data_IF_053985605916
#
_entry.id   IF_053985605916
#
_cell.length_a   1.000
_cell.length_b   1.000
_cell.length_c   1.000
_cell.angle_alpha   90.00
_cell.angle_beta   90.00
_cell.angle_gamma   90.00
#
_symmetry.space_group_name_H-M   'P 1'
#
loop_
_entity.id
_entity.type
_entity.pdbx_description
1 polymer ?
#
# COMPACT_ATOMS: atom_id res chain seq x y z
N UNK A 1 43.37 -45.24 57.01
CA UNK A 1 43.74 -44.49 56.31
C UNK A 1 42.90 -44.29 55.13
N UNK A 2 42.11 -43.40 54.81
CA UNK A 2 41.64 -41.50 54.85
C UNK A 2 40.37 -41.63 55.49
N UNK A 3 40.18 -40.96 56.20
CA UNK A 3 38.47 -40.15 56.70
C UNK A 3 38.53 -39.01 55.82
N UNK A 4 37.36 -38.54 54.95
CA UNK A 4 37.27 -36.95 54.01
C UNK A 4 36.09 -36.49 54.78
N UNK A 5 36.33 -35.68 55.29
CA UNK A 5 34.97 -34.80 56.27
C UNK A 5 34.34 -34.02 55.20
N UNK A 6 32.86 -34.40 55.38
CA UNK A 6 31.77 -33.45 55.05
C UNK A 6 31.86 -32.11 54.74
N UNK A 7 32.29 -31.39 54.22
CA UNK A 7 31.69 -29.47 54.21
C UNK A 7 30.88 -29.16 53.91
N UNK A 8 29.64 -28.87 54.68
CA UNK A 8 28.46 -27.99 54.57
C UNK A 8 28.78 -26.58 54.48
N UNK A 9 28.26 -25.93 52.80
CA UNK A 9 28.69 -24.87 52.74
C UNK A 9 26.95 -24.16 52.91
N UNK A 10 26.80 -23.54 53.76
CA UNK A 10 26.03 -22.30 53.71
C UNK A 10 25.76 -21.67 52.86
N UNK A 11 24.58 -20.90 52.08
CA UNK A 11 25.06 -19.18 51.13
C UNK A 11 24.42 -18.64 52.00
N UNK A 12 25.53 -17.40 52.44
CA UNK A 12 24.36 -16.46 53.06
C UNK A 12 23.84 -15.62 51.65
N UNK A 13 22.63 -15.08 52.12
CA UNK A 13 21.32 -14.29 51.34
C UNK A 13 22.47 -12.89 51.75
N UNK A 14 22.49 -12.41 50.85
CA UNK A 14 23.17 -10.53 50.55
C UNK A 14 22.14 -9.83 50.04
N UNK A 15 21.43 -9.31 50.99
CA UNK A 15 20.12 -8.43 50.73
C UNK A 15 20.25 -6.95 49.94
N UNK A 16 20.11 -7.11 48.91
CA UNK A 16 20.19 -5.53 47.63
C UNK A 16 19.84 -5.01 47.94
N UNK A 17 20.04 -3.98 48.51
CA UNK A 17 19.13 -2.71 48.81
C UNK A 17 19.05 -2.11 47.65
N UNK A 18 17.54 -1.75 47.13
CA UNK A 18 17.51 -1.03 46.67
C UNK A 18 17.54 0.68 46.29
N UNK A 19 18.19 0.55 45.10
CA UNK A 19 18.53 1.84 44.70
C UNK A 19 17.66 2.27 44.13
N UNK A 20 16.89 3.44 44.28
CA UNK A 20 15.20 4.02 43.44
C UNK A 20 16.47 5.19 42.59
N UNK A 21 15.80 4.61 40.89
CA UNK A 21 16.30 5.27 40.12
C UNK A 21 15.61 6.64 39.98
N UNK A 22 16.78 7.61 39.98
CA UNK A 22 16.13 9.54 40.05
C UNK A 22 15.21 9.26 38.69
N UNK A 23 14.68 10.15 38.28
CA UNK A 23 14.55 9.91 37.01
C UNK A 23 14.86 11.05 36.32
N UNK A 24 15.16 10.55 35.15
CA UNK A 24 16.48 11.22 33.96
C UNK A 24 15.22 12.42 33.06
N UNK A 25 15.23 12.99 33.70
CA UNK A 25 14.67 14.56 32.80
C UNK A 25 15.19 14.81 31.54
N UNK A 26 14.29 14.08 30.54
CA UNK A 26 14.68 14.28 29.05
C UNK A 26 14.54 15.71 28.95
N UNK A 27 15.65 16.66 28.28
CA UNK A 27 15.57 17.72 27.73
C UNK A 27 14.58 18.00 26.83
N UNK A 28 13.60 18.79 26.98
CA UNK A 28 12.53 19.49 25.89
C UNK A 28 13.21 19.24 24.71
N UNK A 29 12.43 18.84 23.69
CA UNK A 29 13.37 18.95 22.92
C UNK A 29 12.85 20.72 22.09
N UNK A 30 13.78 20.88 21.36
CA UNK A 30 13.65 22.44 21.02
C UNK A 30 13.06 22.09 19.57
N UNK A 31 11.92 23.45 19.09
CA UNK A 31 11.25 23.44 18.80
C UNK A 31 12.32 23.43 17.55
N UNK A 32 11.48 22.10 16.20
CA UNK A 32 12.54 22.20 15.01
C UNK A 32 12.11 23.37 14.50
N UNK A 33 13.50 23.94 14.06
CA UNK A 33 14.07 24.58 12.93
C UNK A 33 13.60 24.58 11.77
N UNK A 34 12.38 25.48 11.10
CA UNK A 34 12.10 24.57 9.60
C UNK A 34 13.08 24.50 8.78
N UNK A 35 13.26 22.57 8.43
CA UNK A 35 14.12 22.21 7.69
C UNK A 35 13.78 22.58 6.65
N UNK A 36 14.34 23.51 5.41
CA UNK A 36 14.68 23.93 3.93
C UNK A 36 14.19 22.13 3.23
N UNK A 37 12.94 22.14 2.55
CA UNK A 37 12.74 20.97 1.76
C UNK A 37 13.87 20.62 1.06
N UNK A 38 14.53 20.07 0.95
CA UNK A 38 15.70 18.88 0.10
C UNK A 38 15.30 19.31 -1.01
N UNK A 39 16.30 19.53 -2.20
CA UNK A 39 16.32 20.44 -3.69
C UNK A 39 17.50 19.27 -4.11
N UNK A 40 17.27 19.01 -5.48
CA UNK A 40 18.29 18.26 -6.42
C UNK A 40 18.90 19.45 -7.20
N UNK A 41 20.65 19.45 -7.96
CA UNK A 41 21.50 20.18 -7.48
C UNK A 41 20.63 21.12 -9.12
N UNK A 42 19.73 20.79 -10.03
CA UNK A 42 18.57 21.61 -10.85
C UNK A 42 17.63 22.54 -9.74
N UNK A 43 17.39 22.31 -8.72
CA UNK A 43 16.99 23.39 -8.04
C UNK A 43 15.33 22.36 -7.82
N UNK A 44 15.15 21.21 -8.18
CA UNK A 44 13.84 20.95 -7.90
C UNK A 44 13.52 20.34 -7.00
N UNK A 45 12.24 20.17 -6.28
CA UNK A 45 12.35 19.20 -4.46
C UNK A 45 12.57 17.75 -5.12
N UNK A 46 13.47 17.53 -4.21
CA UNK A 46 13.92 16.09 -4.21
C UNK A 46 13.02 15.00 -3.64
N UNK A 47 12.40 13.84 -4.27
CA UNK A 47 11.51 12.99 -4.41
C UNK A 47 12.77 12.00 -3.83
N UNK A 48 13.96 11.67 -3.77
CA UNK A 48 14.25 10.60 -3.68
C UNK A 48 14.33 10.01 -2.34
N UNK A 49 14.64 8.47 -2.43
CA UNK A 49 14.30 7.60 -1.41
C UNK A 49 12.93 6.64 -1.11
N UNK A 50 13.05 6.20 -0.24
CA UNK A 50 12.21 4.97 0.14
C UNK A 50 10.72 5.43 0.74
N UNK A 51 9.37 5.29 0.18
CA UNK A 51 8.37 5.88 1.07
C UNK A 51 7.66 4.53 1.23
N UNK A 52 6.84 4.64 2.91
CA UNK A 52 6.16 3.84 3.28
C UNK A 52 4.90 4.16 2.49
N UNK A 53 3.65 3.60 2.17
CA UNK A 53 2.54 3.95 1.49
C UNK A 53 1.49 3.09 2.83
N UNK A 54 1.94 2.44 3.62
CA UNK A 54 0.43 1.72 4.51
C UNK A 54 0.20 2.47 5.01
N UNK A 55 -1.08 2.13 5.53
CA UNK A 55 -2.14 3.28 6.14
C UNK A 55 -3.16 2.99 6.98
N UNK A 56 -3.78 3.26 8.04
CA UNK A 56 -4.91 3.06 8.74
C UNK A 56 -6.09 3.13 8.32
N UNK A 57 -5.84 4.57 7.94
CA UNK A 57 -7.45 5.76 7.25
C UNK A 57 -7.48 4.66 6.20
N UNK A 58 -8.82 4.59 6.37
CA UNK A 58 -10.21 3.37 5.41
C UNK A 58 -9.95 4.22 3.70
N UNK A 59 -9.50 3.64 3.01
CA UNK A 59 -9.49 4.21 1.25
C UNK A 59 -10.90 4.82 1.02
N UNK A 60 -11.90 4.51 1.42
CA UNK A 60 -13.57 4.87 1.65
C UNK A 60 -13.89 5.11 2.79
N UNK A 61 -14.56 6.51 2.86
CA UNK A 61 -15.74 6.74 4.28
C UNK A 61 -16.50 5.98 4.74
N UNK A 62 -15.83 5.39 6.09
CA UNK A 62 -16.83 4.38 6.96
C UNK A 62 -18.12 4.92 7.19
N UNK A 63 -19.09 4.41 7.33
CA UNK A 63 -20.91 4.73 7.90
C UNK A 63 -20.52 5.86 9.02
N UNK A 64 -19.86 5.28 9.85
CA UNK A 64 -19.70 5.80 11.12
C UNK A 64 -18.86 7.31 11.01
N UNK A 65 -18.53 7.67 9.99
CA UNK A 65 -17.72 9.12 9.54
C UNK A 65 -18.47 9.99 8.55
N UNK A 66 -19.72 9.59 8.37
CA UNK A 66 -21.01 9.99 7.10
C UNK A 66 -20.98 12.00 7.44
N UNK A 67 -20.59 12.32 6.56
CA UNK A 67 -20.85 13.66 6.63
C UNK A 67 -19.27 14.56 7.25
N UNK A 68 -18.23 13.80 8.10
CA UNK A 68 -17.32 14.48 9.22
C UNK A 68 -15.54 14.18 7.84
N UNK A 69 -15.30 14.98 7.09
CA UNK A 69 -14.00 14.82 6.53
C UNK A 69 -12.71 14.71 7.28
N UNK A 70 -12.86 15.23 8.69
CA UNK A 70 -11.58 15.17 9.43
C UNK A 70 -12.57 15.05 11.01
N UNK A 71 -11.20 14.15 11.73
CA UNK A 71 -11.09 14.29 13.09
C UNK A 71 -10.03 14.88 13.23
N UNK A 72 -10.67 14.91 15.06
CA UNK A 72 -9.24 15.83 15.96
C UNK A 72 -8.33 14.36 16.06
N UNK A 73 -7.07 14.60 16.95
CA UNK A 73 -5.67 14.19 16.76
C UNK A 73 -6.50 12.97 17.35
N UNK A 74 -6.71 13.42 18.53
CA UNK A 74 -7.56 12.08 20.06
C UNK A 74 -8.91 11.14 19.19
N UNK A 75 -9.25 11.64 17.99
CA UNK A 75 -10.27 10.43 18.05
C UNK A 75 -9.67 9.62 16.39
N UNK A 76 -8.57 10.63 16.00
CA UNK A 76 -8.16 9.57 14.96
C UNK A 76 -6.62 8.42 15.47
N UNK A 77 -6.39 8.74 16.45
CA UNK A 77 -5.60 7.75 17.33
C UNK A 77 -6.81 6.46 18.13
N UNK A 78 -7.99 7.33 18.78
CA UNK A 78 -8.62 6.00 18.43
C UNK A 78 -9.46 4.98 17.83
N UNK A 79 -9.78 5.84 16.68
CA UNK A 79 -9.95 5.33 15.44
C UNK A 79 -8.83 4.04 14.79
N UNK A 80 -7.60 4.52 15.35
CA UNK A 80 -6.21 3.59 14.55
C UNK A 80 -6.37 2.39 15.61
N UNK A 81 -6.30 2.79 17.15
CA UNK A 81 -6.30 1.41 17.76
C UNK A 81 -7.51 0.49 17.71
N UNK A 82 -8.56 0.87 17.27
CA UNK A 82 -9.86 -0.13 17.10
C UNK A 82 -9.66 -0.92 15.49
N UNK A 83 -9.01 0.11 14.95
CA UNK A 83 -8.54 -1.02 13.55
C UNK A 83 -7.82 -1.71 13.71
N UNK A 84 -6.54 -1.56 14.35
CA UNK A 84 -5.36 -2.27 14.87
C UNK A 84 -5.98 -3.84 15.35
N UNK A 85 -6.93 -2.97 16.27
CA UNK A 85 -7.46 -4.16 17.47
C UNK A 85 -8.33 -4.85 16.13
N UNK A 86 -8.85 -4.14 15.55
CA UNK A 86 -9.89 -5.16 14.38
C UNK A 86 -9.44 -5.88 13.34
N UNK A 87 -8.42 -5.33 12.62
CA UNK A 87 -7.72 -6.24 11.70
C UNK A 87 -6.55 -7.49 11.90
N UNK A 88 -6.11 -7.37 13.32
CA UNK A 88 -5.53 -8.34 13.82
C UNK A 88 -5.97 -9.81 13.89
N UNK A 89 -4.66 -10.38 12.98
CA UNK A 89 -4.72 -11.83 12.22
C UNK A 89 -4.69 -12.93 13.61
N UNK A 90 -4.04 -12.92 14.84
CA UNK A 90 -3.73 -13.66 16.04
C UNK A 90 -5.15 -13.99 16.31
N UNK A 91 -6.56 -14.31 15.71
CA UNK A 91 -7.50 -15.09 16.30
C UNK A 91 -8.35 -16.07 15.49
N UNK A 92 -9.08 -16.56 16.19
CA UNK A 92 -9.66 -17.75 15.50
C UNK A 92 -11.48 -18.32 15.73
N UNK A 93 -11.42 -17.03 15.79
CA UNK A 93 -13.17 -17.04 15.82
C UNK A 93 -13.41 -16.62 14.31
N UNK A 94 -15.08 -16.49 14.00
CA UNK A 94 -15.51 -16.55 12.43
C UNK A 94 -15.41 -18.08 12.05
N UNK A 95 -15.51 -19.34 12.21
CA UNK A 95 -15.20 -20.65 11.39
C UNK A 95 -14.11 -20.43 9.96
N UNK A 96 -14.41 -21.54 9.88
CA UNK A 96 -13.27 -22.55 8.51
C UNK A 96 -13.06 -21.42 7.76
N UNK A 97 -13.97 -21.03 7.39
CA UNK A 97 -13.60 -19.39 5.97
C UNK A 97 -12.95 -18.05 6.61
N UNK A 98 -13.47 -17.94 7.87
CA UNK A 98 -12.35 -16.70 8.24
C UNK A 98 -10.80 -17.24 9.07
N UNK A 99 -11.01 -18.36 9.41
CA UNK A 99 -9.62 -18.81 9.52
C UNK A 99 -8.88 -19.33 8.42
N UNK A 100 -9.22 -19.68 7.22
CA UNK A 100 -8.44 -19.61 5.97
C UNK A 100 -8.02 -18.27 5.50
N UNK A 101 -9.00 -17.09 5.82
CA UNK A 101 -8.50 -15.65 5.27
C UNK A 101 -7.92 -14.45 6.33
N UNK A 102 -7.34 -15.63 7.43
CA UNK A 102 -6.52 -15.33 8.51
C UNK A 102 -5.48 -16.27 8.51
N UNK A 103 -4.75 -17.09 7.52
CA UNK A 103 -3.68 -18.59 7.27
C UNK A 103 -2.58 -18.07 7.74
N UNK A 104 -2.28 -16.62 7.58
CA UNK A 104 -0.82 -15.95 8.76
C UNK A 104 -1.54 -15.32 9.17
N UNK A 105 -0.03 -15.21 10.27
CA UNK A 105 -0.01 -14.53 11.60
C UNK A 105 -0.12 -12.85 11.55
N UNK A 106 -0.43 -12.57 12.40
CA UNK A 106 -0.45 -10.88 12.65
C UNK A 106 1.12 -10.08 12.26
N UNK A 107 1.83 -10.95 12.33
CA UNK A 107 3.13 -10.28 12.13
C UNK A 107 3.88 -10.17 10.41
N UNK A 108 2.82 -10.91 9.98
CA UNK A 108 3.50 -10.69 8.07
C UNK A 108 2.19 -9.88 7.64
N UNK A 109 1.76 -9.10 8.18
CA UNK A 109 0.54 -8.33 8.23
C UNK A 109 0.94 -6.57 7.94
N UNK A 110 1.27 -6.19 7.27
CA UNK A 110 1.45 -4.35 7.40
C UNK A 110 0.59 -3.79 6.61
N UNK A 111 -0.45 -3.12 7.53
CA UNK A 111 -1.32 -2.23 7.53
C UNK A 111 -0.92 -0.87 8.14
N UNK A 112 0.23 -0.71 8.23
CA UNK A 112 1.06 0.75 8.45
C UNK A 112 0.60 0.92 10.32
N UNK A 113 1.03 1.90 10.98
CA UNK A 113 0.77 2.27 12.13
C UNK A 113 -0.15 3.74 12.18
N UNK A 114 -0.01 4.24 11.25
CA UNK A 114 0.14 5.72 10.94
C UNK A 114 -1.61 5.41 10.34
N UNK A 115 -2.36 6.84 11.17
CA UNK A 115 -3.41 7.81 10.39
C UNK A 115 -3.50 8.99 10.46
N UNK A 116 -4.03 8.99 9.10
CA UNK A 116 -4.27 10.86 9.10
C UNK A 116 -5.38 11.34 9.56
N UNK A 117 -5.76 12.51 9.62
CA UNK A 117 -6.61 13.08 10.12
C UNK A 117 -8.06 13.02 9.28
N UNK A 118 -7.70 12.96 8.09
CA UNK A 118 -9.09 12.57 7.24
C UNK A 118 -9.49 11.39 7.53
N UNK A 119 -10.74 11.20 7.40
CA UNK A 119 -11.63 9.84 7.91
C UNK A 119 -11.71 8.92 6.54
N UNK A 120 -10.91 8.99 5.22
CA UNK A 120 -10.89 8.59 3.88
C UNK A 120 -9.44 8.97 3.21
N UNK A 121 -8.82 7.91 2.38
CA UNK A 121 -7.99 8.36 1.54
C UNK A 121 -8.63 8.88 0.28
N UNK A 122 -9.89 8.88 -0.02
CA UNK A 122 -10.53 9.22 -1.35
C UNK A 122 -11.27 9.92 -0.64
N UNK A 123 -10.37 11.53 -1.34
CA UNK A 123 -10.74 12.91 -1.09
C UNK A 123 -12.09 13.97 -2.44
N UNK A 124 -12.43 12.96 -3.31
CA UNK A 124 -13.24 13.58 -3.62
C UNK A 124 -13.99 12.27 -5.30
N UNK A 125 -15.21 12.34 -4.78
CA UNK A 125 -16.21 13.27 -4.38
C UNK A 125 -15.99 13.42 -2.65
N UNK A 126 -16.46 14.47 -2.45
CA UNK A 126 -16.21 15.01 -1.10
C UNK A 126 -16.92 14.05 0.27
N UNK A 127 -18.17 13.11 -0.33
CA UNK A 127 -18.45 11.82 0.55
C UNK A 127 -17.61 10.76 0.76
N UNK A 128 -16.24 11.04 0.50
CA UNK A 128 -14.78 10.14 0.14
C UNK A 128 -15.39 8.50 0.08
N UNK A 129 -15.92 8.29 -0.55
CA UNK A 129 -16.50 7.42 -1.61
C UNK A 129 -15.93 7.13 -3.18
N UNK A 130 -15.33 5.97 -3.56
CA UNK A 130 -15.63 5.72 -5.48
C UNK A 130 -17.28 5.75 -5.76
N UNK A 131 -16.69 6.60 -6.99
CA UNK A 131 -18.12 6.37 -7.54
C UNK A 131 -18.93 5.10 -7.73
N UNK A 132 -19.92 5.09 -8.10
CA UNK A 132 -21.04 3.62 -8.29
C UNK A 132 -20.47 3.37 -9.71
N UNK A 133 -20.04 2.21 -10.02
CA UNK A 133 -19.37 1.58 -10.96
C UNK A 133 -20.87 2.05 -12.19
N UNK A 134 -20.59 2.14 -13.71
CA UNK A 134 -21.67 2.20 -14.86
C UNK A 134 -22.48 0.71 -14.47
N UNK A 135 -23.68 0.76 -15.25
CA UNK A 135 -24.02 -0.37 -15.04
C UNK A 135 -23.06 -1.58 -16.36
N UNK A 136 -22.55 -1.12 -17.58
CA UNK A 136 -21.84 -2.04 -17.97
C UNK A 136 -20.14 -2.05 -17.56
N UNK A 137 -19.74 -1.19 -16.58
CA UNK A 137 -18.45 -1.96 -15.88
C UNK A 137 -19.48 -2.98 -14.59
N UNK A 138 -20.59 -2.69 -14.44
CA UNK A 138 -21.39 -3.84 -13.33
C UNK A 138 -21.24 -5.27 -13.94
N UNK A 139 -21.72 -5.27 -15.27
CA UNK A 139 -21.66 -6.68 -16.03
C UNK A 139 -20.47 -7.05 -16.27
N UNK A 140 -19.75 -6.20 -16.55
CA UNK A 140 -17.86 -6.64 -16.60
C UNK A 140 -17.45 -7.17 -15.76
N UNK A 141 -17.33 -6.81 -14.68
CA UNK A 141 -17.45 -7.01 -13.30
C UNK A 141 -17.93 -8.70 -12.96
N UNK A 142 -19.14 -8.70 -13.48
CA UNK A 142 -20.29 -10.19 -12.86
C UNK A 142 -19.36 -11.15 -13.73
N UNK A 143 -19.11 -11.21 -14.94
CA UNK A 143 -18.87 -11.75 -16.13
C UNK A 143 -17.22 -12.09 -15.82
N UNK A 144 -16.47 -11.93 -15.00
CA UNK A 144 -15.03 -12.04 -14.42
C UNK A 144 -14.95 -12.79 -13.23
N UNK A 145 -16.24 -12.96 -12.45
CA UNK A 145 -16.36 -13.80 -11.11
C UNK A 145 -16.27 -14.86 -11.68
N UNK A 146 -16.00 -15.63 -10.63
CA UNK A 146 -15.47 -17.39 -10.72
C UNK A 146 -15.06 -17.73 -11.43
N UNK A 147 -14.58 -17.35 -12.60
CA UNK A 147 -12.80 -17.53 -13.67
C UNK A 147 -12.00 -17.80 -13.25
N UNK A 148 -11.79 -18.74 -12.61
CA UNK A 148 -10.55 -18.94 -11.62
C UNK A 148 -9.42 -20.58 -12.81
N UNK A 149 -10.04 -21.02 -13.82
CA UNK A 149 -9.79 -22.09 -13.95
C UNK A 149 -9.17 -22.04 -15.61
N UNK A 150 -8.99 -21.06 -15.60
CA UNK A 150 -7.89 -20.59 -16.87
C UNK A 150 -6.90 -19.62 -16.21
N UNK A 151 -5.99 -20.34 -16.45
CA UNK A 151 -4.22 -19.44 -15.95
C UNK A 151 -4.23 -18.24 -16.52
N UNK A 152 -4.83 -17.91 -17.99
CA UNK A 152 -4.83 -16.92 -18.36
C UNK A 152 -5.79 -15.23 -17.88
N UNK A 153 -6.70 -15.79 -17.20
CA UNK A 153 -7.90 -15.39 -16.61
C UNK A 153 -7.47 -15.07 -15.33
N UNK A 154 -6.54 -15.38 -14.76
CA UNK A 154 -6.25 -15.37 -13.38
C UNK A 154 -5.41 -13.35 -13.47
N UNK A 155 -6.07 -13.19 -12.42
CA UNK A 155 -5.39 -11.80 -11.92
C UNK A 155 -4.17 -11.59 -11.89
N UNK A 156 -3.32 -10.34 -13.11
CA UNK A 156 -2.00 -10.37 -12.75
C UNK A 156 -0.85 -10.10 -11.41
N UNK A 157 -1.75 -9.83 -10.42
CA UNK A 157 -0.86 -9.88 -9.09
C UNK A 157 -0.73 -11.62 -8.86
N UNK A 158 -1.50 -12.51 -8.70
CA UNK A 158 -1.74 -13.81 -8.59
C UNK A 158 -0.69 -14.74 -9.81
N UNK A 159 -0.40 -13.87 -11.00
CA UNK A 159 0.28 -14.48 -12.16
C UNK A 159 1.57 -13.35 -11.66
N UNK A 160 1.81 -12.84 -10.90
CA UNK A 160 3.14 -12.17 -10.61
C UNK A 160 3.71 -11.07 -11.59
N UNK A 161 2.53 -10.53 -11.80
CA UNK A 161 3.13 -9.58 -14.17
C UNK A 161 3.04 -8.19 -13.05
N UNK A 162 2.34 -7.88 -11.94
CA UNK A 162 1.44 -6.38 -11.62
C UNK A 162 1.02 -6.81 -10.41
N UNK A 163 1.86 -6.14 -9.15
CA UNK A 163 1.49 -6.10 -7.69
C UNK A 163 0.08 -5.23 -7.76
N UNK A 164 -1.39 -5.64 -6.72
CA UNK A 164 -2.09 -5.36 -6.40
C UNK A 164 -2.07 -3.83 -5.97
N UNK A 165 -1.04 -3.43 -5.29
CA UNK A 165 -0.75 -1.57 -5.09
C UNK A 165 0.74 -1.68 -5.23
N UNK A 166 1.11 -1.59 -6.46
CA UNK A 166 1.95 -1.01 -7.40
C UNK A 166 1.29 0.07 -8.67
N UNK A 167 0.03 -0.15 -8.67
CA UNK A 167 0.13 1.17 -9.45
C UNK A 167 0.07 1.04 -10.69
N UNK A 168 0.25 2.90 -11.87
CA UNK A 168 -0.38 3.31 -11.49
C UNK A 168 -2.06 3.02 -11.30
N UNK A 169 -2.83 4.00 -9.97
CA UNK A 169 -2.02 4.11 -9.11
C UNK A 169 -1.82 3.51 -8.12
N UNK A 170 -0.85 3.85 -7.04
CA UNK A 170 -0.66 2.91 -6.35
C UNK A 170 -1.34 3.39 -4.77
N UNK A 171 -2.23 2.29 -4.29
CA UNK A 171 -3.00 2.22 -3.14
C UNK A 171 -2.38 1.34 -1.35
N UNK A 172 -2.79 2.02 -0.71
CA UNK A 172 -2.17 1.22 0.70
C UNK A 172 -2.95 -0.56 0.71
N UNK A 173 -2.02 -1.39 1.34
CA UNK A 173 -2.59 -2.92 0.84
C UNK A 173 -2.06 -3.44 2.70
N UNK A 174 -2.72 -4.47 2.39
CA UNK A 174 -1.67 -5.46 3.53
C UNK A 174 -0.42 -5.80 4.01
N UNK A 175 0.71 -5.42 2.98
CA UNK A 175 1.54 -5.67 3.26
C UNK A 175 2.55 -5.27 2.03
N UNK A 176 3.94 -4.98 1.97
CA UNK A 176 4.60 -4.60 0.69
C UNK A 176 4.27 -2.97 0.01
N UNK A 177 4.34 -1.84 1.39
CA UNK A 177 3.76 -0.77 1.02
C UNK A 177 4.92 0.33 0.80
N UNK A 178 5.89 -0.25 0.22
CA UNK A 178 7.36 0.47 0.32
C UNK A 178 7.25 1.04 -1.25
N UNK A 179 8.19 1.99 -1.97
CA UNK A 179 7.94 2.66 -3.15
C UNK A 179 9.47 3.09 -3.09
N UNK A 180 10.50 2.95 -3.75
CA UNK A 180 11.64 3.45 -3.80
C UNK A 180 11.24 4.69 -5.53
N UNK A 181 12.06 5.82 -5.06
CA UNK A 181 11.64 6.99 -6.31
C UNK A 181 13.41 7.50 -6.34
N UNK A 182 13.65 6.95 -7.78
CA UNK A 182 14.94 7.39 -7.79
C UNK A 182 14.83 8.44 -9.07
N UNK A 183 15.51 9.74 -8.80
CA UNK A 183 15.02 11.11 -9.95
C UNK A 183 16.29 11.57 -10.67
N UNK A 184 16.43 11.75 -12.04
CA UNK A 184 17.16 12.44 -12.64
C UNK A 184 16.55 13.97 -13.09
N UNK A 185 17.07 14.58 -13.85
CA UNK A 185 16.93 15.71 -14.12
C UNK A 185 15.85 15.59 -15.78
N UNK A 186 15.89 14.06 -15.99
CA UNK A 186 15.15 13.72 -16.95
C UNK A 186 13.97 12.73 -17.01
N UNK A 187 14.21 11.86 -15.70
CA UNK A 187 13.38 10.47 -15.36
C UNK A 187 13.06 10.84 -14.39
N UNK A 188 12.25 9.92 -13.51
CA UNK A 188 11.46 9.68 -12.16
C UNK A 188 11.18 8.07 -12.47
N UNK A 189 11.76 7.04 -11.77
CA UNK A 189 11.82 5.85 -11.29
C UNK A 189 10.77 5.80 -10.26
N UNK A 190 9.82 4.96 -10.43
CA UNK A 190 9.31 4.75 -9.33
C UNK A 190 8.88 2.82 -9.37
N UNK A 191 9.76 2.74 -8.02
CA UNK A 191 9.88 1.00 -8.21
C UNK A 191 9.18 0.64 -6.90
N UNK A 192 8.17 -0.17 -7.02
CA UNK A 192 7.37 -0.77 -5.93
C UNK A 192 8.16 -1.82 -5.74
N UNK A 193 7.81 -2.10 -3.94
CA UNK A 193 8.70 -3.55 -3.80
C UNK A 193 7.12 -4.76 -3.91
N UNK A 194 5.83 -4.78 -4.24
CA UNK A 194 5.19 -5.53 -4.50
C UNK A 194 5.29 -5.90 -6.26
N UNK A 195 5.91 -6.83 -6.50
CA UNK A 195 6.65 -7.19 -7.91
C UNK A 195 7.18 -6.99 -8.22
N UNK A 196 8.22 -5.79 -7.34
CA UNK A 196 9.16 -5.37 -8.12
C UNK A 196 9.10 -4.53 -9.22
N UNK A 197 7.78 -3.88 -9.29
CA UNK A 197 7.19 -2.64 -10.56
C UNK A 197 8.08 -1.92 -11.07
N UNK A 198 8.74 -1.76 -11.58
CA UNK A 198 9.71 -0.27 -11.88
C UNK A 198 8.64 0.39 -13.36
N UNK A 199 8.54 1.40 -12.86
CA UNK A 199 8.00 2.24 -14.12
C UNK A 199 8.77 3.77 -14.36
N UNK A 200 8.93 3.55 -15.48
CA UNK A 200 9.67 5.35 -15.41
C UNK A 200 8.49 6.19 -16.16
N UNK A 201 9.48 7.51 -15.91
CA UNK A 201 8.17 8.46 -15.62
C UNK A 201 8.85 9.49 -16.61
N UNK A 202 8.64 9.75 -18.15
CA UNK A 202 9.68 10.77 -18.65
C UNK A 202 9.17 12.30 -18.09
N UNK A 203 10.43 12.95 -18.06
CA UNK A 203 10.49 14.41 -17.73
C UNK A 203 10.84 15.51 -18.86
N UNK A 204 11.33 14.69 -20.06
CA UNK A 204 11.54 15.29 -21.49
C UNK A 204 10.72 16.23 -22.09
N UNK A 205 9.50 15.97 -21.45
CA UNK A 205 8.76 17.02 -22.57
C UNK A 205 7.84 16.34 -23.53
N UNK A 206 8.43 14.91 -23.78
CA UNK A 206 7.91 14.16 -24.80
C UNK A 206 6.13 14.39 -24.87
N UNK A 207 5.72 13.99 -26.01
CA UNK A 207 4.16 13.72 -26.14
C UNK A 207 4.00 11.91 -25.57
N UNK A 208 2.93 11.39 -25.42
CA UNK A 208 2.37 10.38 -25.04
C UNK A 208 2.69 9.34 -26.70
N UNK A 209 2.95 8.56 -26.40
CA UNK A 209 3.02 7.49 -27.12
C UNK A 209 1.69 7.27 -27.64
N UNK A 210 1.21 6.67 -29.62
CA UNK A 210 0.37 6.39 -30.05
C UNK A 210 -0.73 5.64 -29.53
N UNK A 211 -1.90 5.36 -29.32
CA UNK A 211 -2.38 4.59 -28.49
C UNK A 211 -2.55 3.47 -28.78
N UNK A 212 -2.06 2.53 -30.05
CA UNK A 212 -1.62 1.57 -30.07
C UNK A 212 -0.77 0.67 -29.37
N UNK A 213 0.64 2.02 -29.09
CA UNK A 213 1.31 1.29 -27.63
C UNK A 213 1.09 1.08 -26.33
N UNK A 214 0.45 0.16 -25.64
CA UNK A 214 0.19 0.26 -24.62
C UNK A 214 0.97 -0.66 -23.93
N UNK A 215 1.16 -0.70 -22.62
CA UNK A 215 1.71 -1.66 -21.58
C UNK A 215 1.02 -1.85 -20.20
N UNK A 216 1.15 -2.43 -19.25
CA UNK A 216 1.21 -2.67 -18.33
C UNK A 216 0.68 -1.81 -17.29
N UNK A 217 1.75 -0.74 -16.67
CA UNK A 217 1.85 0.28 -16.09
C UNK A 217 1.48 1.38 -17.12
N UNK A 218 1.16 1.40 -18.46
CA UNK A 218 0.81 2.26 -18.77
C UNK A 218 2.08 3.20 -19.41
N UNK A 219 1.73 4.78 -20.27
CA UNK A 219 3.02 5.56 -20.81
C UNK A 219 2.76 6.81 -19.89
N UNK A 220 3.84 6.83 -18.81
CA UNK A 220 4.05 8.19 -17.63
C UNK A 220 4.69 9.37 -18.84
N UNK A 221 3.78 10.35 -18.80
CA UNK A 221 5.19 11.63 -18.88
C UNK A 221 4.55 12.50 -17.54
N UNK A 222 5.61 12.92 -17.17
CA UNK A 222 6.14 14.24 -15.95
C UNK A 222 6.00 15.08 -16.25
N UNK A 223 5.55 16.77 -15.43
CA UNK A 223 6.28 17.64 -15.28
C UNK A 223 6.05 18.48 -14.46
N UNK A 224 6.91 19.08 -13.59
CA UNK A 224 6.80 19.98 -12.26
C UNK A 224 5.89 20.95 -12.77
N UNK A 225 4.58 21.41 -11.84
CA UNK A 225 4.09 22.90 -11.28
C UNK A 225 4.52 23.32 -10.11
N UNK A 226 5.24 24.28 -10.19
CA UNK A 226 5.65 24.65 -8.49
C UNK A 226 6.68 23.55 -8.20
N UNK A 227 6.50 23.24 -6.90
CA UNK A 227 6.85 21.85 -6.47
C UNK A 227 6.62 20.51 -6.01
N UNK A 228 5.55 20.82 -7.56
CA UNK A 228 4.77 19.04 -7.28
C UNK A 228 5.12 18.55 -8.75
N UNK A 229 5.09 17.71 -8.86
CA UNK A 229 5.62 16.63 -9.39
C UNK A 229 4.50 16.00 -10.08
N UNK A 230 3.51 16.50 -11.73
CA UNK A 230 2.79 16.34 -11.91
C UNK A 230 2.85 14.98 -12.78
N UNK A 231 2.69 13.50 -12.62
CA UNK A 231 2.42 12.58 -13.70
C UNK A 231 1.00 12.50 -14.54
N UNK A 232 0.98 12.25 -15.61
CA UNK A 232 0.34 11.72 -16.63
C UNK A 232 0.56 10.66 -17.00
N UNK A 233 -0.72 9.58 -17.04
CA UNK A 233 -0.47 8.33 -17.38
C UNK A 233 -1.60 7.95 -18.23
N UNK A 234 -1.63 7.44 -19.29
CA UNK A 234 -2.65 7.17 -20.26
C UNK A 234 -1.80 5.26 -21.15
N UNK A 235 -2.68 5.03 -21.96
CA UNK A 235 -2.30 3.62 -22.66
C UNK A 235 -2.18 2.38 -21.80
N UNK A 236 -3.19 2.21 -20.80
CA UNK A 236 -3.03 1.33 -20.06
C UNK A 236 -3.45 -0.04 -21.03
N UNK A 237 -2.53 -1.58 -20.57
CA UNK A 237 -2.89 -2.57 -21.61
C UNK A 237 -4.33 -3.17 -21.06
N UNK A 238 -5.00 -3.77 -21.43
CA UNK A 238 -6.56 -4.36 -21.40
C UNK A 238 -6.49 -5.11 -19.81
N UNK A 239 -5.41 -6.01 -19.88
CA UNK A 239 -5.07 -6.81 -18.15
C UNK A 239 -4.83 -6.06 -17.48
N UNK A 240 -4.19 -4.82 -16.97
CA UNK A 240 -4.38 -3.61 -16.07
C UNK A 240 -4.97 -2.99 -15.73
N UNK A 241 -6.11 -2.97 -15.80
CA UNK A 241 -7.30 -2.62 -15.22
C UNK A 241 -7.01 -2.41 -14.49
N UNK A 242 -7.12 -1.06 -13.34
CA UNK A 242 -7.25 -0.49 -11.81
C UNK A 242 -8.90 -0.67 -11.40
N UNK A 243 -8.65 -1.01 -10.56
CA UNK A 243 -10.18 -1.20 -9.79
C UNK A 243 -11.36 -2.05 -11.36
N UNK A 244 -11.33 -2.56 -12.05
CA UNK A 244 -12.07 -2.83 -13.12
C UNK A 244 -12.01 -1.89 -14.05
N UNK A 245 -11.09 -0.86 -14.38
CA UNK A 245 -10.83 -0.31 -15.25
C UNK A 245 -10.66 -0.62 -16.88
N UNK A 246 -11.29 -0.03 -18.28
CA UNK A 246 -11.01 -0.40 -19.51
C UNK A 246 -9.24 0.31 -19.49
N UNK A 247 -9.42 -0.23 -20.93
CA UNK A 247 -8.50 0.87 -21.74
C UNK A 247 -8.42 2.30 -21.67
N UNK A 248 -9.26 3.02 -21.81
CA UNK A 248 -9.38 4.44 -21.48
C UNK A 248 -9.28 4.96 -20.08
N UNK A 249 -8.78 4.29 -19.37
CA UNK A 249 -8.13 4.64 -18.29
C UNK A 249 -6.88 6.13 -18.26
N UNK A 250 -7.37 7.08 -17.35
CA UNK A 250 -6.69 7.89 -17.34
C UNK A 250 -6.38 8.29 -16.16
N UNK A 251 -4.55 8.66 -15.74
CA UNK A 251 -4.65 8.49 -13.90
C UNK A 251 -3.51 9.69 -14.09
N UNK A 252 -4.07 10.89 -13.39
CA UNK A 252 -3.26 11.43 -12.73
C UNK A 252 -2.71 11.95 -11.90
N UNK A 253 -1.55 11.78 -11.44
CA UNK A 253 -0.67 11.26 -10.35
C UNK A 253 0.15 12.71 -9.97
N UNK A 254 -0.15 13.11 -8.74
CA UNK A 254 0.75 14.22 -8.15
C UNK A 254 1.41 13.47 -6.90
N UNK A 255 2.89 14.19 -6.90
CA UNK A 255 3.29 13.86 -5.85
C UNK A 255 4.69 15.28 -5.08
N UNK A 256 4.02 15.87 -4.05
CA UNK A 256 4.45 16.92 -3.30
C UNK A 256 4.89 16.90 -1.55
N UNK A 257 6.32 16.89 -1.97
CA UNK A 257 6.66 17.28 -0.51
C UNK A 257 6.00 18.39 0.69
N UNK A 258 5.36 17.26 1.29
CA UNK A 258 4.76 18.01 2.30
C UNK A 258 5.61 18.73 3.64
N UNK A 259 6.56 18.06 4.00
CA UNK A 259 7.91 18.51 4.87
C UNK A 259 9.32 16.95 4.83
N UNK A 260 10.24 17.57 5.22
CA UNK A 260 11.52 16.40 5.43
C UNK A 260 10.72 14.94 5.56
N UNK A 261 10.14 14.01 5.68
CA UNK A 261 9.40 13.10 6.55
C UNK A 261 8.14 12.90 5.29
N UNK A 262 7.47 13.40 5.20
CA UNK A 262 6.17 13.46 4.26
C UNK A 262 6.06 13.92 3.16
N UNK A 263 5.83 12.33 1.88
CA UNK A 263 5.34 12.94 0.36
C UNK A 263 3.98 12.28 0.37
N UNK A 264 3.19 14.00 -0.19
CA UNK A 264 2.03 13.79 -0.18
C UNK A 264 2.15 13.31 -1.53
N UNK A 265 1.16 12.08 -2.00
CA UNK A 265 0.75 11.38 -3.34
C UNK A 265 -0.60 11.10 -3.37
N UNK A 266 -1.04 12.06 -4.30
CA UNK A 266 -2.41 12.11 -5.02
C UNK A 266 -2.63 11.88 -6.12
N UNK A 267 -3.76 11.19 -6.76
CA UNK A 267 -3.74 10.97 -7.86
C UNK A 267 -5.35 10.80 -8.55
N UNK A 268 -5.81 11.48 -9.68
CA UNK A 268 -7.37 11.66 -9.53
C UNK A 268 -7.04 9.92 -10.97
N UNK A 269 -8.08 9.69 -11.08
CA UNK A 269 -8.52 8.47 -12.05
C UNK A 269 -10.31 8.84 -12.52
N UNK A 270 -9.67 8.72 -14.22
CA UNK A 270 -10.85 8.79 -14.79
C UNK A 270 -11.11 7.95 -16.13
N UNK A 271 -12.01 7.02 -15.85
CA UNK A 271 -12.53 5.90 -17.02
C UNK A 271 -14.27 5.94 -16.94
N UNK A 272 -14.83 7.09 -17.83
CA UNK A 272 -16.30 7.02 -18.32
C UNK A 272 -16.97 5.63 -18.25
N UNK A 273 -16.18 5.09 -18.59
CA UNK A 273 -17.06 3.38 -19.02
C UNK A 273 -16.72 2.35 -18.02
N UNK A 274 -16.17 3.24 -16.51
CA UNK A 274 -15.97 2.40 -15.80
C UNK A 274 -16.51 3.13 -14.34
N UNK A 275 -16.46 4.38 -13.96
CA UNK A 275 -17.17 5.04 -13.17
C UNK A 275 -18.06 6.37 -13.52
N UNK A 276 -19.06 6.71 -12.85
CA UNK A 276 -20.13 7.47 -12.93
C UNK A 276 -19.53 8.83 -12.94
N UNK A 277 -18.23 8.94 -12.58
CA UNK A 277 -17.55 10.43 -12.59
C UNK A 277 -16.23 9.71 -12.40
N UNK A 278 -15.00 10.73 -12.25
CA UNK A 278 -13.79 10.80 -11.89
C UNK A 278 -13.85 10.95 -10.38
N UNK A 279 -12.38 10.56 -9.66
CA UNK A 279 -12.36 10.39 -8.29
C UNK A 279 -11.09 10.92 -8.45
N UNK A 280 -11.17 10.88 -6.89
CA UNK A 280 -9.24 11.07 -6.57
C UNK A 280 -9.03 10.83 -4.96
N UNK A 281 -8.35 10.48 -4.65
CA UNK A 281 -7.31 10.21 -3.29
C UNK A 281 -6.10 10.89 -3.15
N UNK A 282 -5.95 10.82 -1.65
CA UNK A 282 -4.76 11.48 -1.20
C UNK A 282 -3.98 10.74 -0.10
N UNK A 283 -2.71 10.42 -0.35
CA UNK A 283 -2.23 9.19 0.45
C UNK A 283 -0.63 9.43 1.15
N UNK A 284 -0.64 9.96 2.30
CA UNK A 284 0.25 10.37 2.65
C UNK A 284 1.39 9.14 2.88
N UNK A 285 2.68 9.09 2.26
CA UNK A 285 3.58 8.60 2.16
C UNK A 285 4.75 9.18 3.43
N UNK A 286 5.62 8.03 3.91
CA UNK A 286 6.30 8.72 5.18
C UNK A 286 7.90 7.96 4.36
N UNK A 287 8.85 9.21 4.40
CA UNK A 287 10.28 8.38 4.20
C UNK A 287 10.41 7.33 4.77
N UNK A 288 11.07 6.44 4.70
CA UNK A 288 11.79 5.47 5.54
C UNK A 288 13.23 5.04 5.46
N UNK A 289 13.91 4.49 5.65
CA UNK A 289 15.43 4.23 5.45
C UNK A 289 15.73 2.35 5.79
N UNK A 290 14.73 1.99 5.57
CA UNK A 290 14.05 0.23 5.03
C UNK A 290 14.85 0.13 3.96
N UNK A 291 14.84 -1.08 4.08
CA UNK A 291 15.81 -1.88 2.45
C UNK A 291 14.53 -2.39 2.03
N UNK A 292 14.87 -2.06 0.35
CA UNK A 292 13.20 -2.79 -0.63
C UNK A 292 13.61 -3.99 -0.76
N UNK A 293 13.15 -5.46 0.01
CA UNK A 293 13.41 -6.39 -0.81
C UNK A 293 13.29 -7.14 -1.72
N UNK A 294 13.49 -8.30 -1.84
CA UNK A 294 13.12 -9.23 -2.86
C UNK A 294 11.38 -9.88 -2.56
N UNK A 295 10.18 -9.47 -3.38
CA UNK A 295 9.08 -9.79 -3.18
C UNK A 295 9.05 -10.86 -4.63
N UNK A 296 9.54 -12.37 -3.86
CA UNK A 296 9.53 -13.94 -4.31
C UNK A 296 8.52 -14.75 -4.90
N UNK A 297 7.38 -13.55 -5.49
CA UNK A 297 6.20 -13.86 -6.41
C UNK A 297 5.87 -15.63 -6.39
N UNK A 298 6.95 -15.93 -6.93
CA UNK A 298 7.34 -17.11 -7.62
C UNK A 298 7.10 -18.62 -6.88
N UNK A 299 8.01 -17.89 -6.25
CA UNK A 299 8.82 -19.18 -4.99
C UNK A 299 7.52 -20.07 -4.56
N UNK A 300 7.30 -21.51 -4.16
CA UNK A 300 6.67 -21.89 -3.58
C UNK A 300 4.79 -21.31 -4.02
N UNK A 301 4.78 -20.59 -5.12
CA UNK A 301 3.24 -20.15 -5.34
C UNK A 301 2.86 -21.75 -6.31
N UNK A 302 2.10 -22.28 -5.00
CA UNK A 302 1.35 -23.40 -5.34
C UNK A 302 -0.45 -23.07 -5.55
N UNK A 303 -0.56 -22.07 -6.27
CA UNK A 303 -1.86 -21.04 -6.05
C UNK A 303 -2.35 -21.65 -7.33
N UNK A 304 -2.11 -21.29 -8.45
CA UNK A 304 -2.38 -21.95 -9.92
C UNK A 304 -2.45 -23.31 -9.87
N UNK A 305 -1.77 -24.09 -9.42
CA UNK A 305 -1.82 -25.24 -9.36
C UNK A 305 -2.49 -26.20 -8.75
N UNK A 306 -3.11 -25.46 -7.40
CA UNK A 306 -4.27 -26.13 -6.69
C UNK A 306 -5.89 -25.50 -6.92
N UNK A 307 -5.54 -24.52 -7.41
CA UNK A 307 -6.76 -23.86 -8.25
C UNK A 307 -7.30 -24.99 -9.58
N UNK A 308 -6.37 -25.44 -10.40
CA UNK A 308 -6.61 -25.87 -11.86
C UNK A 308 -6.73 -27.39 -11.25
N UNK A 309 -6.50 -27.64 -10.22
CA UNK A 309 -6.45 -29.37 -9.82
C UNK A 309 -8.11 -29.14 -8.67
N UNK A 310 -8.39 -28.06 -8.34
CA UNK A 310 -9.99 -27.84 -8.11
C UNK A 310 -10.58 -27.94 -8.70
N UNK A 311 -10.22 -27.16 -10.14
CA UNK A 311 -11.42 -27.06 -11.55
C UNK A 311 -11.83 -28.06 -11.86
N UNK A 312 -10.51 -29.26 -12.14
CA UNK A 312 -10.43 -30.98 -12.67
C UNK A 312 -11.29 -31.62 -11.69
N UNK A 313 -11.01 -31.44 -10.51
CA UNK A 313 -12.51 -32.28 -9.30
C UNK A 313 -13.58 -32.05 -9.62
N UNK A 314 -13.82 -30.59 -9.77
CA UNK A 314 -15.24 -30.11 -9.85
C UNK A 314 -16.16 -31.14 -10.93
N UNK A 315 -14.88 -30.46 -12.64
CA UNK A 315 -15.60 -31.61 -13.72
C UNK A 315 -15.69 -32.50 -13.44
N UNK A 316 -15.04 -33.27 -12.66
CA UNK A 316 -15.27 -34.85 -12.34
C UNK A 316 -16.43 -35.11 -11.78
N UNK A 317 -16.41 -34.69 -10.94
CA UNK A 317 -17.80 -34.34 -10.15
C UNK A 317 -19.42 -33.54 -10.52
N UNK A 318 -18.81 -33.44 -12.32
CA UNK A 318 -19.95 -32.83 -12.91
C UNK A 318 -20.53 -31.20 -12.52
N UNK A 319 -19.89 -30.75 -11.50
CA UNK A 319 -20.29 -29.60 -11.48
C UNK A 319 -19.53 -28.62 -12.55
N UNK A 320 -20.99 -27.80 -13.21
CA UNK A 320 -20.11 -26.79 -13.97
C UNK A 320 -19.86 -25.54 -13.10
N UNK A 321 -18.43 -25.21 -14.10
CA UNK A 321 -17.67 -23.95 -13.17
C UNK A 321 -18.42 -22.58 -13.99
#
# INVERSE_FOLDING_TARGET
MLSVMLGLVLPAAVSAGGQSRKPVVKPAAAAPRAATMPRTPDGRPDLQGTWDFAQLTPFERPGDFAGKQSVTDEEAEEFAQKRIETTHKDRRDGGAAADVERAYNDFWWDFGTRISKQTSLVVDPPDGRVPPLTPEAQQRAEQRRNRYDNPEERPLAERCILGFNSGPPMVPSAYNNNVQIVQTPDHVVILNEMIHSARIVSLTGRPHAPNEIRSLTGDSVGRWVGDTLVVDTTNFAKEAGFRGATTNLHVVERFTRADPDTLRYEFTVEDPATWTKKWSASIPMTRTDELMFEYACHEANYGLEGVLKGARYQEKLGIKN
#
